data_IF_528564828132
#
_entry.id   IF_528564828132
#
_cell.length_a   1.000
_cell.length_b   1.000
_cell.length_c   1.000
_cell.angle_alpha   90.00
_cell.angle_beta   90.00
_cell.angle_gamma   90.00
#
_symmetry.space_group_name_H-M   'P 1'
#
loop_
_entity.id
_entity.type
_entity.pdbx_description
1 polymer ?
#
# COMPACT_ATOMS: atom_id res chain seq x y z
N UNK A 1 33.47 -20.98 15.46
CA UNK A 1 32.40 -20.28 16.28
C UNK A 1 31.49 -19.29 15.50
N UNK A 2 32.21 -19.13 14.34
CA UNK A 2 31.23 -17.75 13.76
C UNK A 2 29.97 -18.74 12.34
N UNK A 3 30.44 -19.62 12.14
CA UNK A 3 29.59 -21.18 11.21
C UNK A 3 28.40 -21.27 12.41
N UNK A 4 28.40 -21.30 13.92
CA UNK A 4 27.43 -21.89 15.12
C UNK A 4 27.07 -20.19 15.34
N UNK A 5 26.99 -19.22 15.85
CA UNK A 5 26.64 -17.77 15.37
C UNK A 5 25.26 -17.82 14.64
N UNK A 6 25.93 -18.46 13.20
CA UNK A 6 24.95 -18.18 12.09
C UNK A 6 23.83 -18.78 12.38
N UNK A 7 24.36 -20.51 12.55
CA UNK A 7 23.25 -21.00 12.95
C UNK A 7 22.05 -20.86 13.83
N UNK A 8 22.58 -20.63 14.73
CA UNK A 8 22.08 -20.27 16.14
C UNK A 8 20.94 -19.00 15.33
N UNK A 9 21.69 -18.26 14.91
CA UNK A 9 20.88 -16.82 14.27
C UNK A 9 19.96 -16.93 13.21
N UNK A 10 19.86 -18.40 12.66
CA UNK A 10 19.01 -18.64 11.49
C UNK A 10 17.86 -19.53 11.82
N UNK A 11 18.31 -20.87 13.23
CA UNK A 11 17.62 -21.38 13.58
C UNK A 11 16.33 -20.33 14.70
N UNK A 12 17.40 -19.08 15.35
CA UNK A 12 16.52 -17.84 16.18
C UNK A 12 15.01 -17.43 15.09
N UNK A 13 15.72 -17.41 13.81
CA UNK A 13 15.06 -16.75 12.58
C UNK A 13 14.17 -17.02 12.18
N UNK A 14 14.51 -18.72 12.23
CA UNK A 14 12.91 -19.36 11.62
C UNK A 14 11.83 -20.18 12.52
N UNK A 15 12.58 -19.95 14.13
CA UNK A 15 11.70 -20.05 15.13
C UNK A 15 10.95 -18.49 15.80
N UNK A 16 11.38 -17.34 15.25
CA UNK A 16 11.11 -16.12 15.17
C UNK A 16 9.86 -15.67 14.30
N UNK A 17 9.78 -16.70 13.35
CA UNK A 17 8.58 -16.07 11.96
C UNK A 17 7.56 -17.38 12.65
N UNK A 18 7.00 -17.33 13.40
CA UNK A 18 5.82 -18.50 13.95
C UNK A 18 4.57 -18.11 12.47
N UNK A 19 4.32 -17.46 11.74
CA UNK A 19 4.13 -17.07 10.76
C UNK A 19 4.12 -18.54 9.87
N UNK A 20 5.90 -18.57 9.35
CA UNK A 20 6.41 -19.68 8.48
C UNK A 20 6.29 -20.85 8.99
N UNK A 21 6.38 -20.71 10.55
CA UNK A 21 6.32 -22.02 10.94
C UNK A 21 4.88 -22.84 10.87
N UNK A 22 4.03 -22.45 11.47
CA UNK A 22 2.38 -22.27 11.33
C UNK A 22 2.43 -23.00 10.21
N UNK A 23 2.44 -22.03 9.15
CA UNK A 23 2.41 -22.08 7.41
C UNK A 23 2.82 -23.78 6.80
N UNK A 24 4.32 -23.95 7.05
CA UNK A 24 4.50 -25.07 6.97
C UNK A 24 3.98 -26.39 7.47
N UNK A 25 4.16 -26.73 8.38
CA UNK A 25 3.17 -28.01 9.98
C UNK A 25 1.74 -27.56 9.31
N UNK A 26 1.09 -26.71 8.65
CA UNK A 26 -0.38 -27.02 8.46
C UNK A 26 -0.55 -26.78 7.14
N UNK A 27 0.25 -26.61 5.91
CA UNK A 27 -0.12 -26.60 4.66
C UNK A 27 -1.03 -27.56 3.96
N UNK A 28 -0.78 -29.03 4.03
CA UNK A 28 -1.12 -30.24 3.53
C UNK A 28 -2.78 -30.22 3.94
N UNK A 29 -2.55 -30.13 5.81
CA UNK A 29 -3.98 -30.19 6.57
C UNK A 29 -5.07 -29.22 6.44
N UNK A 30 -4.44 -27.80 6.22
CA UNK A 30 -5.52 -27.08 6.42
C UNK A 30 -6.29 -26.88 4.61
N UNK A 31 -7.50 -26.92 4.63
CA UNK A 31 -8.52 -26.54 3.47
C UNK A 31 -8.65 -25.27 3.52
N UNK A 32 -8.84 -24.67 2.42
CA UNK A 32 -9.20 -23.44 1.91
C UNK A 32 -10.39 -23.10 2.13
N UNK A 33 -11.31 -22.14 2.89
CA UNK A 33 -12.70 -21.89 3.35
C UNK A 33 -13.09 -21.04 2.25
N UNK A 34 -14.61 -21.38 1.83
CA UNK A 34 -15.15 -20.46 0.96
C UNK A 34 -15.57 -19.08 1.38
N UNK A 35 -16.01 -17.97 0.67
CA UNK A 35 -15.96 -16.74 1.15
C UNK A 35 -15.36 -15.86 2.34
N UNK A 36 -14.06 -16.52 2.06
CA UNK A 36 -13.24 -16.00 2.57
C UNK A 36 -12.17 -14.89 2.16
N UNK A 37 -12.28 -13.50 2.69
CA UNK A 37 -10.64 -12.55 1.94
C UNK A 37 -10.05 -12.26 2.55
N UNK A 38 -8.50 -12.15 2.38
CA UNK A 38 -7.70 -11.54 2.95
C UNK A 38 -7.10 -10.49 2.32
N UNK A 39 -7.02 -8.71 2.61
CA UNK A 39 -6.40 -8.26 2.15
C UNK A 39 -4.74 -7.45 3.07
N UNK A 40 -3.91 -7.58 2.41
CA UNK A 40 -2.74 -7.17 2.56
C UNK A 40 -2.42 -5.71 1.84
N UNK A 41 -1.54 -4.54 2.08
CA UNK A 41 -1.65 -3.45 1.43
C UNK A 41 0.10 -2.90 2.34
N UNK A 42 0.92 -3.12 1.24
CA UNK A 42 2.49 -2.53 1.55
C UNK A 42 2.54 -3.41 2.78
N UNK A 43 3.24 -5.15 2.50
CA UNK A 43 3.45 -5.59 3.59
C UNK A 43 2.43 -5.04 4.93
N UNK A 44 1.62 -5.25 5.06
CA UNK A 44 0.48 -4.79 6.05
C UNK A 44 0.82 -3.40 6.86
N UNK A 45 1.59 -2.61 6.47
CA UNK A 45 1.39 -1.30 6.48
C UNK A 45 0.68 -0.28 6.14
N UNK A 46 -0.06 -0.50 5.68
CA UNK A 46 -1.03 0.28 5.13
C UNK A 46 -2.44 -0.50 5.13
N UNK A 47 -3.72 0.56 5.54
CA UNK A 47 -5.29 0.10 5.13
C UNK A 47 -5.40 1.24 3.64
N UNK A 48 -4.93 1.40 2.91
CA UNK A 48 -5.60 1.88 1.66
C UNK A 48 -4.84 1.38 0.30
N UNK A 49 -5.11 1.84 -1.02
CA UNK A 49 -4.62 1.27 -2.48
C UNK A 49 -5.47 0.54 -2.34
N UNK A 50 -5.31 -0.13 -4.00
CA UNK A 50 -6.43 -0.72 -4.35
C UNK A 50 -7.11 -2.73 -3.47
N UNK A 51 -6.11 -2.84 -2.72
CA UNK A 51 -6.91 -3.39 -1.36
C UNK A 51 -8.03 -2.94 -0.97
N UNK A 52 -8.12 -1.68 -0.27
CA UNK A 52 -8.95 -0.41 0.30
C UNK A 52 -9.88 -1.03 -0.63
N UNK A 53 -9.92 -0.41 -1.96
CA UNK A 53 -10.70 -0.10 -2.83
C UNK A 53 -11.77 -1.79 -2.97
N UNK A 54 -11.09 -2.42 -3.06
CA UNK A 54 -11.68 -4.00 -2.78
C UNK A 54 -12.73 -4.07 -1.74
N UNK A 55 -11.80 -4.20 -0.62
CA UNK A 55 -12.76 -4.03 0.44
C UNK A 55 -13.66 -3.31 0.73
N UNK A 56 -14.07 -1.79 0.35
CA UNK A 56 -14.31 -0.60 0.47
C UNK A 56 -16.29 -1.12 -0.36
N UNK A 57 -15.39 -2.01 -1.83
CA UNK A 57 -16.62 -2.60 -2.47
C UNK A 57 -18.04 -3.00 -1.86
N UNK A 58 -17.20 -4.16 -1.40
CA UNK A 58 -17.50 -5.48 -0.06
C UNK A 58 -18.52 -4.48 0.40
N UNK A 59 -17.45 -3.36 1.59
CA UNK A 59 -19.11 -2.79 2.67
C UNK A 59 -19.95 -1.77 1.91
N UNK A 60 -20.48 -1.64 0.37
CA UNK A 60 -21.11 -0.59 0.35
C UNK A 60 -21.95 -2.12 -0.66
N UNK A 61 -21.60 -3.07 -1.02
CA UNK A 61 -22.93 -4.15 -1.59
C UNK A 61 -23.64 -4.89 -0.75
N UNK A 62 -24.40 -5.13 0.15
CA UNK A 62 -24.54 -5.51 1.64
C UNK A 62 -25.16 -7.18 1.06
N UNK A 63 -25.85 -6.80 0.00
CA UNK A 63 -26.06 -8.73 -0.89
C UNK A 63 -24.63 -9.15 -1.06
N UNK A 64 -23.41 -9.17 -0.44
CA UNK A 64 -22.40 -9.41 -0.65
C UNK A 64 -21.25 -9.84 0.91
N UNK A 65 -22.50 -9.94 2.24
CA UNK A 65 -22.23 -9.92 3.05
C UNK A 65 -21.84 -10.83 3.99
N UNK A 66 -21.90 -11.94 3.35
CA UNK A 66 -21.58 -13.51 3.57
C UNK A 66 -19.98 -13.45 3.72
N UNK A 67 -19.39 -12.85 2.86
CA UNK A 67 -17.65 -12.95 3.00
C UNK A 67 -17.19 -12.06 4.65
N UNK A 68 -16.57 -13.25 5.35
CA UNK A 68 -15.31 -12.90 5.89
C UNK A 68 -14.44 -12.34 5.40
N UNK A 69 -13.86 -10.73 6.28
CA UNK A 69 -13.02 -10.64 5.44
C UNK A 69 -11.68 -10.24 7.29
N UNK A 70 -10.73 -10.66 6.87
CA UNK A 70 -9.51 -10.61 7.22
C UNK A 70 -8.45 -9.53 6.55
N UNK A 71 -8.22 -8.52 7.70
CA UNK A 71 -7.15 -7.56 6.96
C UNK A 71 -5.79 -7.49 7.71
N UNK A 72 -4.77 -7.89 6.89
CA UNK A 72 -3.46 -7.56 7.61
C UNK A 72 -2.78 -6.56 8.02
N UNK A 73 -1.97 -6.24 9.55
CA UNK A 73 -1.52 -5.23 9.92
C UNK A 73 -0.13 -5.47 9.93
N UNK A 74 0.52 -4.79 9.96
CA UNK A 74 1.81 -4.68 10.73
C UNK A 74 2.07 -4.30 12.03
N UNK A 75 2.75 -4.77 13.15
CA UNK A 75 3.14 -4.25 14.77
C UNK A 75 3.10 -2.37 14.85
N UNK A 76 3.96 -1.95 13.73
CA UNK A 76 3.71 -0.70 13.99
C UNK A 76 3.03 0.62 13.38
N UNK A 77 1.78 -0.17 13.04
CA UNK A 77 0.57 0.39 12.59
C UNK A 77 -0.36 1.16 14.01
N UNK A 78 -0.94 2.02 13.40
CA UNK A 78 -1.98 2.85 14.13
C UNK A 78 -3.07 2.24 13.98
N UNK A 79 -3.68 0.82 14.71
CA UNK A 79 -4.91 0.32 14.12
C UNK A 79 -5.80 0.79 14.88
N UNK A 80 -6.08 1.69 15.66
CA UNK A 80 -7.21 3.07 16.25
C UNK A 80 -7.52 3.52 15.27
N UNK A 81 -6.58 4.86 14.47
CA UNK A 81 -6.68 5.12 13.19
C UNK A 81 -7.17 4.86 11.93
N UNK A 82 -6.07 3.35 11.60
CA UNK A 82 -6.94 2.96 10.61
C UNK A 82 -8.27 2.47 10.44
N UNK A 83 -9.01 1.35 11.72
CA UNK A 83 -9.79 1.39 11.93
C UNK A 83 -10.92 2.34 11.84
N UNK A 84 -10.76 3.71 12.19
CA UNK A 84 -11.76 4.27 11.14
C UNK A 84 -12.10 5.04 10.28
N UNK A 85 -10.64 4.94 9.31
CA UNK A 85 -10.74 5.09 7.72
C UNK A 85 -11.43 4.23 7.04
N UNK A 86 -11.64 3.06 7.82
CA UNK A 86 -11.88 1.77 7.44
C UNK A 86 -13.64 1.21 7.29
N UNK A 87 -14.58 1.37 6.45
CA UNK A 87 -15.77 1.35 6.26
C UNK A 87 -16.12 -0.22 7.24
N UNK A 88 -15.35 -0.88 7.57
CA UNK A 88 -15.59 -1.81 8.37
C UNK A 88 -16.53 -1.87 9.38
N UNK A 89 -17.24 -1.04 10.04
CA UNK A 89 -18.41 -0.79 10.60
C UNK A 89 -19.67 -1.42 9.67
N UNK A 90 -19.79 -1.51 8.27
CA UNK A 90 -21.08 -1.58 7.48
C UNK A 90 -21.01 -3.81 7.55
N UNK A 91 -19.98 -3.90 7.41
CA UNK A 91 -19.72 -5.41 7.24
C UNK A 91 -19.57 -6.51 8.68
N UNK A 92 -20.43 -7.50 7.98
CA UNK A 92 -20.98 -8.62 9.39
C UNK A 92 -19.81 -8.57 9.67
N UNK A 93 -18.75 -9.67 9.11
CA UNK A 93 -17.14 -9.74 9.83
C UNK A 93 -16.53 -9.38 9.45
N UNK A 94 -15.30 -8.42 10.38
CA UNK A 94 -13.86 -8.14 9.90
C UNK A 94 -13.40 -8.45 10.56
N UNK A 95 -12.09 -9.55 10.70
CA UNK A 95 -10.87 -9.39 11.59
C UNK A 95 -9.77 -8.85 11.11
N UNK A 96 -8.80 -8.28 11.96
CA UNK A 96 -7.38 -8.09 12.20
C UNK A 96 -6.68 -8.73 12.83
N UNK A 97 -5.60 -9.22 11.82
CA UNK A 97 -4.52 -9.71 11.97
C UNK A 97 -2.90 -9.26 11.85
N UNK A 98 -2.48 -9.84 12.93
CA UNK A 98 -1.10 -8.84 13.13
C UNK A 98 -0.08 -10.11 12.16
N UNK A 99 0.42 -9.51 11.03
CA UNK A 99 1.66 -9.92 10.64
C UNK A 99 2.55 -10.93 10.87
N UNK A 100 3.56 -12.30 10.32
CA UNK A 100 4.17 -12.79 11.08
C UNK A 100 3.86 -13.61 12.23
N UNK A 101 2.50 -13.60 12.88
CA UNK A 101 1.58 -14.71 13.74
C UNK A 101 1.51 -15.83 13.35
N UNK A 102 0.84 -16.71 13.99
CA UNK A 102 0.53 -17.96 13.72
C UNK A 102 -1.16 -17.74 13.32
N UNK A 103 -1.27 -16.59 13.97
CA UNK A 103 -3.18 -16.52 12.94
C UNK A 103 -2.69 -15.64 11.49
N UNK A 104 -1.87 -14.88 11.24
CA UNK A 104 -1.31 -14.74 9.65
C UNK A 104 -1.08 -16.17 8.81
N UNK A 105 -0.25 -17.13 9.36
CA UNK A 105 -0.60 -18.15 8.83
C UNK A 105 -1.57 -18.58 8.34
N UNK A 106 -2.44 -18.92 9.38
CA UNK A 106 -3.47 -19.25 8.94
C UNK A 106 -4.58 -19.03 7.84
N UNK A 107 -4.74 -17.59 8.13
CA UNK A 107 -5.00 -16.65 7.15
C UNK A 107 -4.76 -16.69 5.79
N UNK A 108 -2.93 -17.25 5.56
CA UNK A 108 -2.58 -17.26 4.59
C UNK A 108 -3.14 -18.69 4.05
N UNK A 109 -3.89 -19.52 4.55
CA UNK A 109 -3.73 -21.33 4.18
C UNK A 109 -4.98 -21.52 3.98
N UNK A 110 -6.26 -20.39 4.61
CA UNK A 110 -7.06 -20.79 4.64
C UNK A 110 -8.10 -19.91 3.94
N UNK A 111 -7.60 -18.63 3.45
CA UNK A 111 -8.35 -17.66 2.91
C UNK A 111 -8.54 -18.31 1.40
N UNK A 112 -9.86 -17.77 0.86
CA UNK A 112 -10.30 -18.00 -0.56
C UNK A 112 -9.63 -16.88 -1.98
N UNK A 113 -9.42 -16.10 -1.30
CA UNK A 113 -9.64 -14.45 -2.06
C UNK A 113 -8.36 -13.86 -1.15
N UNK A 114 -7.23 -13.90 -2.08
CA UNK A 114 -6.01 -13.06 -1.44
C UNK A 114 -5.65 -11.71 -2.34
N UNK A 115 -5.83 -10.69 -1.70
CA UNK A 115 -5.78 -9.53 -2.33
C UNK A 115 -4.70 -8.43 -2.05
N UNK A 116 -3.69 -8.50 -2.71
CA UNK A 116 -2.03 -7.44 -2.20
C UNK A 116 -2.04 -6.75 -2.95
N UNK A 117 -1.12 -5.38 -2.81
CA UNK A 117 -0.86 -4.43 -3.75
C UNK A 117 0.74 -4.40 -3.88
N UNK A 118 1.85 -5.54 -3.27
CA UNK A 118 3.27 -5.66 -3.22
C UNK A 118 3.67 -7.58 -3.43
N UNK A 119 4.01 -7.86 -2.06
CA UNK A 119 4.33 -9.44 -2.42
C UNK A 119 3.69 -10.07 -1.26
N UNK A 120 3.69 -11.29 -1.15
CA UNK A 120 3.78 -11.70 -0.06
C UNK A 120 5.69 -12.69 0.70
N UNK A 121 5.20 -12.77 1.40
CA UNK A 121 6.62 -13.53 1.83
C UNK A 121 7.54 -14.56 0.92
N UNK A 122 8.74 -14.64 0.64
CA UNK A 122 9.41 -15.44 0.40
C UNK A 122 8.83 -16.85 0.69
N UNK A 123 8.82 -17.30 1.43
CA UNK A 123 7.92 -18.77 1.92
C UNK A 123 6.65 -19.00 1.54
N UNK A 124 5.72 -17.92 0.97
CA UNK A 124 4.23 -18.11 1.14
C UNK A 124 3.95 -18.88 -0.17
N UNK A 125 3.01 -20.23 -0.25
CA UNK A 125 2.97 -20.64 -1.70
C UNK A 125 1.46 -21.14 -2.01
N UNK A 126 1.03 -20.49 -2.87
CA UNK A 126 -0.52 -20.36 -3.46
C UNK A 126 -1.02 -21.93 -3.32
N UNK A 127 -2.43 -22.13 -2.41
CA UNK A 127 -2.57 -23.04 -2.72
C UNK A 127 -3.49 -23.12 -3.84
N UNK A 128 -4.44 -24.36 -4.27
CA UNK A 128 -4.86 -24.64 -5.80
C UNK A 128 -5.91 -24.12 -5.58
N UNK A 129 -6.96 -23.90 -4.97
CA UNK A 129 -8.16 -23.55 -4.34
C UNK A 129 -8.30 -22.00 -4.08
N UNK A 130 -6.83 -21.57 -3.97
CA UNK A 130 -6.92 -20.07 -4.17
C UNK A 130 -7.04 -19.13 -4.63
N UNK A 131 -7.59 -17.97 -5.06
CA UNK A 131 -7.42 -16.97 -5.88
C UNK A 131 -6.50 -16.00 -5.74
N UNK A 132 -5.56 -15.65 -6.01
CA UNK A 132 -4.42 -14.68 -5.64
C UNK A 132 -4.57 -13.51 -6.79
N UNK A 133 -5.11 -12.26 -6.05
CA UNK A 133 -5.11 -10.83 -7.12
C UNK A 133 -3.90 -10.11 -6.63
N UNK A 134 -2.80 -9.78 -7.49
CA UNK A 134 -1.99 -8.93 -7.37
C UNK A 134 -2.25 -7.13 -8.06
N UNK A 135 -2.58 -6.59 -7.25
CA UNK A 135 -2.91 -5.39 -7.75
C UNK A 135 -1.99 -4.38 -8.39
N UNK A 136 -0.41 -4.90 -7.74
CA UNK A 136 0.82 -3.58 -7.61
C UNK A 136 0.33 -2.77 -7.12
N UNK A 137 0.92 -1.21 -7.39
CA UNK A 137 0.53 0.05 -7.00
C UNK A 137 0.81 1.33 -7.96
N UNK A 138 0.61 0.77 -8.89
CA UNK A 138 1.17 2.08 -9.70
C UNK A 138 1.85 1.46 -11.35
N UNK A 139 1.61 2.95 -11.67
CA UNK A 139 2.31 3.24 -13.49
C UNK A 139 3.74 3.39 -13.17
N UNK A 140 4.44 2.61 -13.47
CA UNK A 140 6.40 3.18 -13.23
C UNK A 140 6.37 4.20 -13.84
N UNK A 141 7.37 5.55 -13.27
CA UNK A 141 8.13 5.82 -14.03
C UNK A 141 9.44 5.64 -14.09
N UNK A 142 9.75 5.29 -13.25
CA UNK A 142 11.11 4.73 -13.29
C UNK A 142 11.54 3.21 -13.35
N UNK A 143 12.80 2.80 -13.72
CA UNK A 143 12.97 1.03 -14.47
C UNK A 143 12.74 0.38 -13.43
N UNK A 144 11.71 -0.98 -13.61
CA UNK A 144 11.13 -1.60 -12.71
C UNK A 144 11.68 -3.08 -12.97
N UNK A 145 11.87 -4.51 -12.21
CA UNK A 145 12.02 -5.66 -12.27
C UNK A 145 13.56 -5.86 -12.44
N UNK A 146 13.71 -6.58 -13.78
CA UNK A 146 15.29 -7.05 -14.21
C UNK A 146 15.71 -5.62 -14.95
N UNK A 147 14.80 -4.41 -14.92
CA UNK A 147 15.45 -3.70 -15.96
C UNK A 147 16.16 -2.64 -14.87
N UNK A 148 16.38 -2.97 -13.48
CA UNK A 148 17.27 -2.13 -12.54
C UNK A 148 18.33 -2.97 -12.65
N UNK A 149 19.50 -1.61 -12.68
CA UNK A 149 20.90 -2.45 -13.22
C UNK A 149 21.34 -2.86 -11.59
N UNK A 150 22.04 -3.96 -11.53
CA UNK A 150 22.77 -4.29 -10.96
C UNK A 150 22.19 -4.85 -9.56
N UNK A 151 20.33 -5.24 -10.01
CA UNK A 151 19.42 -5.26 -8.65
C UNK A 151 18.86 -6.24 -9.20
N UNK A 152 19.19 -7.59 -9.63
CA UNK A 152 18.46 -8.86 -10.08
C UNK A 152 17.85 -9.60 -8.63
N UNK A 153 18.76 -9.87 -7.59
CA UNK A 153 17.92 -10.20 -6.39
C UNK A 153 16.62 -9.09 -5.98
N UNK A 154 16.89 -8.29 -6.03
CA UNK A 154 15.22 -7.42 -5.99
C UNK A 154 13.97 -8.39 -5.96
N UNK A 155 14.42 -8.34 -7.91
CA UNK A 155 13.26 -8.99 -8.40
C UNK A 155 12.72 -10.47 -7.92
N UNK A 156 13.66 -11.15 -7.50
CA UNK A 156 13.36 -13.17 -7.15
C UNK A 156 11.68 -13.02 -6.70
N UNK A 157 11.84 -11.83 -5.79
CA UNK A 157 10.22 -12.30 -4.57
C UNK A 157 8.88 -11.87 -5.28
N UNK A 158 9.56 -11.01 -5.93
CA UNK A 158 8.43 -10.14 -7.05
C UNK A 158 8.12 -11.14 -8.17
N UNK A 159 9.02 -11.27 -8.76
CA UNK A 159 8.19 -12.08 -10.17
C UNK A 159 7.80 -13.97 -9.07
N UNK A 160 8.21 -14.18 -8.31
CA UNK A 160 7.69 -15.22 -8.07
C UNK A 160 6.23 -15.06 -7.08
N UNK A 161 6.22 -14.10 -6.81
CA UNK A 161 4.55 -13.67 -6.29
C UNK A 161 3.43 -13.39 -7.68
N UNK A 162 4.11 -12.67 -8.95
CA UNK A 162 3.63 -12.56 -10.00
C UNK A 162 3.19 -14.31 -10.79
N UNK A 163 4.22 -14.87 -10.78
CA UNK A 163 3.42 -16.53 -11.34
C UNK A 163 2.93 -17.13 -10.49
N UNK A 164 2.48 -16.64 -9.30
CA UNK A 164 1.84 -17.02 -8.23
C UNK A 164 0.20 -16.63 -8.39
N UNK A 165 0.17 -15.54 -8.89
CA UNK A 165 -1.08 -15.01 -8.87
C UNK A 165 -2.15 -15.03 -10.44
N UNK A 166 -3.23 -15.38 -9.80
CA UNK A 166 -4.30 -16.01 -11.21
C UNK A 166 -4.36 -14.61 -11.48
N UNK A 167 -4.33 -13.21 -10.76
CA UNK A 167 -4.65 -11.91 -11.66
C UNK A 167 -3.86 -11.05 -11.22
N UNK A 168 -3.61 -10.21 -12.37
CA UNK A 168 -2.88 -9.11 -12.14
C UNK A 168 -3.18 -7.83 -12.62
N UNK A 169 -3.46 -6.99 -11.82
CA UNK A 169 -4.02 -5.36 -12.02
C UNK A 169 -3.27 -4.77 -13.09
N UNK A 170 -3.40 -4.43 -14.33
CA UNK A 170 -2.44 -3.47 -15.12
C UNK A 170 -3.37 -1.68 -15.33
N UNK A 171 -3.19 -0.95 -14.74
CA UNK A 171 -3.48 0.20 -15.06
C UNK A 171 -3.47 0.80 -16.50
N UNK A 172 -2.74 0.23 -17.94
CA UNK A 172 -2.61 0.88 -19.03
C UNK A 172 -1.55 0.06 -19.31
N UNK A 173 -1.68 -0.14 -20.81
CA UNK A 173 -0.48 -0.52 -21.67
C UNK A 173 0.68 -0.46 -21.08
N UNK A 174 1.51 0.49 -20.52
CA UNK A 174 2.70 0.53 -20.52
C UNK A 174 2.64 -0.02 -19.25
N UNK A 175 2.21 -0.54 -18.04
CA UNK A 175 2.21 -1.38 -17.23
C UNK A 175 2.30 -2.77 -17.66
N UNK A 176 1.37 -3.43 -18.38
CA UNK A 176 1.00 -4.47 -18.84
C UNK A 176 2.65 -4.81 -19.54
N UNK A 177 3.20 -3.73 -20.29
CA UNK A 177 4.55 -4.42 -21.00
C UNK A 177 5.72 -4.38 -19.89
N UNK A 178 5.87 -3.69 -18.95
CA UNK A 178 5.87 -3.18 -17.74
C UNK A 178 6.21 -5.11 -16.88
N UNK A 179 5.18 -5.55 -16.84
CA UNK A 179 4.62 -7.00 -16.49
C UNK A 179 5.50 -7.66 -17.09
N UNK A 180 5.24 -7.73 -18.47
CA UNK A 180 5.73 -8.99 -19.71
C UNK A 180 7.27 -8.78 -19.92
N UNK A 181 7.49 -7.65 -20.06
CA UNK A 181 9.26 -7.54 -20.46
C UNK A 181 10.26 -7.37 -19.24
N UNK A 182 9.58 -6.32 -18.43
CA UNK A 182 10.74 -5.60 -17.42
C UNK A 182 10.62 -6.61 -16.36
N UNK A 183 9.45 -7.51 -16.17
CA UNK A 183 9.62 -8.37 -15.04
C UNK A 183 9.37 -9.93 -15.95
N UNK A 184 9.65 -10.15 -17.19
CA UNK A 184 10.12 -11.30 -17.76
C UNK A 184 8.83 -12.54 -17.75
N UNK A 185 7.89 -12.22 -17.42
CA UNK A 185 6.58 -13.02 -17.61
C UNK A 185 6.27 -13.57 -18.53
N UNK A 186 6.64 -12.69 -19.92
CA UNK A 186 6.40 -12.69 -21.21
C UNK A 186 6.48 -14.78 -21.49
N UNK A 187 5.69 -15.17 -21.69
CA UNK A 187 5.64 -16.87 -21.76
C UNK A 187 5.77 -17.30 -20.52
N UNK A 188 5.51 -16.75 -20.01
CA UNK A 188 6.05 -17.21 -18.50
C UNK A 188 5.10 -17.52 -17.44
N UNK A 189 3.94 -16.56 -17.56
CA UNK A 189 2.80 -15.95 -16.94
C UNK A 189 1.58 -16.63 -17.32
N UNK A 190 0.90 -17.51 -16.80
CA UNK A 190 -0.07 -18.50 -16.75
C UNK A 190 -1.57 -17.47 -16.05
N UNK A 191 -1.53 -16.94 -15.65
CA UNK A 191 -2.83 -16.18 -15.29
C UNK A 191 -2.83 -15.20 -16.17
N UNK A 192 -4.01 -14.24 -15.54
CA UNK A 192 -4.70 -12.93 -16.29
C UNK A 192 -4.30 -11.87 -16.06
N UNK A 193 -3.60 -11.00 -17.27
CA UNK A 193 -3.69 -9.28 -16.89
C UNK A 193 -4.88 -8.86 -17.17
N UNK A 194 -5.61 -8.13 -16.33
CA UNK A 194 -6.74 -7.16 -16.41
C UNK A 194 -5.78 -5.84 -16.46
N UNK A 195 -6.12 -5.33 -17.71
CA UNK A 195 -5.95 -4.35 -17.97
C UNK A 195 -6.77 -3.07 -18.03
N UNK A 196 -7.18 -2.44 -16.74
CA UNK A 196 -8.24 -1.39 -17.07
C UNK A 196 -8.82 -0.21 -15.86
N UNK A 197 -7.22 0.10 -15.15
CA UNK A 197 -7.14 0.83 -14.41
C UNK A 197 -6.98 -0.11 -13.05
N UNK A 198 -6.52 0.74 -11.87
CA UNK A 198 -6.41 0.54 -10.49
C UNK A 198 -7.92 0.90 -9.63
N UNK A 199 -8.29 -0.23 -9.14
CA UNK A 199 -9.08 0.09 -7.97
C UNK A 199 -9.48 1.17 -7.35
N UNK A 200 -8.06 1.94 -6.61
CA UNK A 200 -8.20 2.92 -6.07
C UNK A 200 -8.41 4.05 -6.70
N UNK A 201 -8.42 4.39 -8.21
CA UNK A 201 -8.50 5.38 -8.75
C UNK A 201 -10.28 5.17 -9.13
N UNK A 202 -10.95 4.48 -8.49
CA UNK A 202 -12.34 4.59 -9.19
C UNK A 202 -13.14 5.97 -8.13
N UNK A 203 -12.27 5.99 -6.88
CA UNK A 203 -12.91 7.21 -5.89
C UNK A 203 -12.34 8.55 -6.72
N UNK A 204 -11.81 9.01 -7.69
CA UNK A 204 -11.76 9.99 -8.21
C UNK A 204 -12.93 10.35 -9.18
N UNK A 205 -13.37 9.50 -9.93
CA UNK A 205 -15.17 9.40 -10.55
C UNK A 205 -16.01 9.78 -9.28
N UNK A 206 -16.15 9.18 -8.19
CA UNK A 206 -17.26 9.02 -7.52
C UNK A 206 -16.77 9.05 -6.00
N UNK A 207 -16.07 10.16 -5.47
CA UNK A 207 -15.78 10.98 -4.62
C UNK A 207 -16.58 10.95 -3.14
N UNK A 208 -15.97 10.59 -2.04
CA UNK A 208 -16.31 10.72 -0.69
C UNK A 208 -16.47 11.73 0.10
N UNK A 209 -17.27 13.00 -0.22
CA UNK A 209 -17.66 13.82 0.78
C UNK A 209 -16.97 14.08 2.09
N UNK A 210 -16.26 13.18 2.45
CA UNK A 210 -16.19 12.86 4.15
C UNK A 210 -14.58 13.51 4.10
N UNK A 211 -13.59 13.33 3.07
CA UNK A 211 -11.90 13.91 3.31
C UNK A 211 -11.43 15.00 4.14
N UNK A 212 -12.18 15.79 3.77
CA UNK A 212 -11.87 17.46 4.59
C UNK A 212 -12.39 17.05 5.89
N UNK A 213 -13.30 16.75 6.51
CA UNK A 213 -13.75 16.05 7.82
C UNK A 213 -12.49 15.09 8.53
N UNK A 214 -12.35 13.91 7.66
CA UNK A 214 -11.17 13.20 8.37
C UNK A 214 -9.82 13.87 8.40
N UNK A 215 -9.30 14.50 7.09
CA UNK A 215 -8.43 15.44 7.90
C UNK A 215 -8.20 16.10 8.98
N UNK A 216 -9.42 16.87 8.85
CA UNK A 216 -9.80 17.63 10.64
C UNK A 216 -9.27 16.93 11.66
N UNK A 217 -9.83 15.88 11.59
CA UNK A 217 -10.08 14.59 12.58
C UNK A 217 -9.09 14.23 13.25
N UNK A 218 -7.83 14.14 11.93
CA UNK A 218 -6.72 13.52 12.18
C UNK A 218 -5.67 14.75 12.36
N UNK A 219 -6.42 16.02 12.95
CA UNK A 219 -5.30 17.33 13.38
C UNK A 219 -4.99 18.24 12.00
N UNK A 220 -5.10 18.13 11.17
CA UNK A 220 -5.15 18.80 9.95
C UNK A 220 -6.34 20.20 9.75
N UNK A 221 -5.31 21.26 9.73
CA UNK A 221 -6.09 22.78 9.70
C UNK A 221 -6.21 23.21 8.45
N UNK A 222 -7.42 22.97 8.00
CA UNK A 222 -8.07 23.51 6.89
C UNK A 222 -8.68 25.19 7.01
N UNK A 223 -8.11 26.10 6.75
CA UNK A 223 -9.46 27.20 5.90
C UNK A 223 -10.74 26.58 4.93
N UNK A 224 -11.82 26.75 4.86
CA UNK A 224 -12.63 26.53 4.26
C UNK A 224 -12.40 27.25 3.31
N UNK A 225 -11.94 29.02 2.96
CA UNK A 225 -12.40 29.48 1.90
C UNK A 225 -10.93 29.39 1.46
N UNK A 226 -10.18 28.90 1.65
CA UNK A 226 -8.83 28.42 0.58
C UNK A 226 -9.10 27.42 -0.25
N UNK A 227 -8.48 27.19 -1.19
CA UNK A 227 -8.15 26.15 -2.16
C UNK A 227 -7.06 24.99 -1.38
N UNK A 228 -6.68 23.82 -2.28
CA UNK A 228 -6.05 22.48 -1.31
C UNK A 228 -4.82 22.44 -2.41
N UNK A 229 -3.50 22.88 -1.95
CA UNK A 229 -2.65 22.33 -2.74
C UNK A 229 -1.69 20.68 -2.13
N UNK A 230 -1.83 19.94 -2.76
CA UNK A 230 -1.13 18.83 -1.91
C UNK A 230 0.31 18.73 -2.56
N UNK A 231 1.13 18.56 -1.82
CA UNK A 231 2.97 18.56 -2.15
C UNK A 231 2.98 17.25 -1.90
N UNK A 232 3.74 16.36 -2.67
CA UNK A 232 4.15 15.09 -2.90
C UNK A 232 5.79 14.76 -3.20
N UNK A 233 6.37 15.20 -2.57
CA UNK A 233 7.91 15.28 -2.82
C UNK A 233 8.03 13.43 -2.67
N UNK A 234 9.01 12.78 -3.30
CA UNK A 234 9.31 11.57 -3.08
C UNK A 234 10.53 11.90 -2.34
N UNK A 235 11.03 10.54 -1.86
CA UNK A 235 12.07 10.38 -1.04
C UNK A 235 13.52 10.16 -2.17
N UNK A 236 14.76 10.66 -1.63
CA UNK A 236 15.79 10.90 -2.28
C UNK A 236 17.00 9.72 -2.00
N UNK A 237 16.58 9.23 -0.90
CA UNK A 237 17.19 8.29 -0.76
C UNK A 237 19.32 7.71 -0.59
N UNK A 238 19.75 9.03 -0.35
CA UNK A 238 21.24 9.52 -0.13
C UNK A 238 21.31 9.13 0.99
N UNK A 239 21.88 7.71 1.15
CA UNK A 239 22.74 7.01 2.16
C UNK A 239 22.02 7.49 4.20
N UNK A 240 22.29 6.44 4.66
CA UNK A 240 21.97 6.33 5.97
C UNK A 240 22.17 7.44 7.04
N UNK A 241 22.89 8.17 6.73
CA UNK A 241 23.91 9.15 7.59
C UNK A 241 22.75 10.90 6.99
N UNK A 242 21.78 11.21 6.25
CA UNK A 242 21.32 12.22 5.58
C UNK A 242 19.49 12.53 5.57
N UNK A 243 19.06 11.51 6.44
CA UNK A 243 17.62 11.62 6.76
C UNK A 243 17.49 12.76 7.61
N UNK A 244 18.33 13.91 7.56
CA UNK A 244 17.67 15.33 8.64
C UNK A 244 18.12 15.99 7.35
N UNK A 245 19.08 16.17 6.42
CA UNK A 245 18.90 16.87 5.12
C UNK A 245 17.43 16.48 4.40
N UNK A 246 17.06 15.32 4.30
CA UNK A 246 15.65 15.60 3.88
C UNK A 246 14.48 16.50 4.22
N UNK A 247 14.35 16.27 5.46
CA UNK A 247 13.64 16.89 6.74
C UNK A 247 13.88 18.55 6.54
N UNK A 248 15.08 18.97 6.50
CA UNK A 248 15.26 20.33 6.41
C UNK A 248 14.61 20.80 4.90
N UNK A 249 15.12 20.16 3.89
CA UNK A 249 14.48 20.80 2.66
C UNK A 249 12.55 20.37 2.39
N UNK A 250 12.41 19.67 3.36
CA UNK A 250 11.06 19.66 3.22
C UNK A 250 10.22 20.18 3.76
N UNK A 251 11.18 21.05 5.06
CA UNK A 251 10.29 22.35 5.65
C UNK A 251 10.99 23.44 4.62
N UNK A 252 11.68 23.35 4.29
CA UNK A 252 12.35 24.79 3.69
C UNK A 252 11.18 24.67 2.49
N UNK A 253 10.96 23.69 1.51
CA UNK A 253 10.17 23.47 0.83
C UNK A 253 8.55 24.02 0.84
N UNK A 254 8.49 23.91 2.10
CA UNK A 254 6.88 23.86 2.79
C UNK A 254 7.09 25.68 3.08
N UNK A 255 7.98 25.85 3.68
CA UNK A 255 7.75 27.58 4.31
C UNK A 255 7.81 28.36 2.90
N UNK A 256 8.77 27.83 1.79
CA UNK A 256 8.46 28.44 0.66
C UNK A 256 6.81 28.44 0.25
N UNK A 257 6.38 27.37 -0.32
CA UNK A 257 4.91 27.33 -0.35
C UNK A 257 4.08 28.39 0.54
N UNK A 258 3.92 28.06 1.73
CA UNK A 258 3.22 29.18 2.51
C UNK A 258 3.22 30.22 2.58
N UNK A 259 4.60 30.78 2.26
CA UNK A 259 4.85 32.26 1.82
C UNK A 259 4.67 32.72 0.81
N UNK A 260 4.41 31.59 -0.44
CA UNK A 260 3.68 32.68 -2.11
C UNK A 260 2.42 32.19 -2.45
N UNK A 261 1.79 31.09 -1.75
CA UNK A 261 0.29 30.55 -2.22
C UNK A 261 -0.28 30.14 -1.10
N UNK A 262 0.44 30.44 0.15
CA UNK A 262 -0.65 30.01 1.86
C UNK A 262 -2.02 31.16 1.89
N UNK A 263 -1.67 32.40 1.06
CA UNK A 263 -3.13 32.97 1.46
C UNK A 263 -4.18 32.50 0.49
N UNK A 264 -4.00 31.24 -0.78
CA UNK A 264 -4.69 31.50 -1.46
C UNK A 264 -5.17 29.56 -1.21
N UNK A 265 -4.35 29.00 -0.43
CA UNK A 265 -4.11 27.44 -0.60
C UNK A 265 -3.80 27.16 0.93
N UNK A 266 -4.24 25.97 0.99
CA UNK A 266 -4.20 24.65 2.64
C UNK A 266 -3.65 23.87 1.52
N UNK A 267 -1.79 24.30 2.26
CA UNK A 267 -0.85 23.40 1.95
C UNK A 267 -1.08 22.29 2.56
N UNK A 268 -0.95 20.76 2.33
CA UNK A 268 -1.05 19.52 2.68
C UNK A 268 -0.01 18.98 2.55
N UNK A 269 0.49 18.25 2.87
CA UNK A 269 2.23 17.33 2.84
C UNK A 269 1.62 16.21 2.76
N UNK A 270 2.18 15.19 1.79
CA UNK A 270 2.46 13.84 2.34
C UNK A 270 3.72 13.46 1.51
N UNK A 271 4.41 12.48 2.53
CA UNK A 271 6.01 11.82 2.44
C UNK A 271 5.52 10.64 2.32
N UNK A 272 6.78 10.16 1.54
CA UNK A 272 7.36 8.88 1.73
C UNK A 272 7.40 7.71 3.23
N UNK A 273 6.49 7.02 3.09
CA UNK A 273 6.30 6.09 4.47
C UNK A 273 7.94 6.13 5.21
N UNK A 274 9.23 6.18 4.54
CA UNK A 274 10.36 6.25 5.49
C UNK A 274 10.69 7.40 5.85
N UNK A 275 10.42 9.00 5.24
CA UNK A 275 10.20 10.07 5.74
C UNK A 275 9.55 10.71 7.02
N UNK A 276 8.41 9.99 6.54
CA UNK A 276 6.44 10.54 8.09
C UNK A 276 7.23 10.20 9.37
N UNK A 277 7.91 8.85 9.89
CA UNK A 277 8.37 8.68 11.24
C UNK A 277 8.65 10.26 11.64
N UNK A 278 10.09 10.84 11.02
CA UNK A 278 10.85 11.69 11.14
C UNK A 278 10.19 12.79 11.29
N UNK A 279 9.40 13.22 9.93
CA UNK A 279 8.81 14.64 9.94
C UNK A 279 7.19 14.45 10.33
N UNK A 280 6.44 14.12 11.31
CA UNK A 280 5.69 13.84 12.33
C UNK A 280 6.31 14.79 13.74
N UNK A 281 7.57 13.96 13.80
CA UNK A 281 8.06 15.00 15.13
C UNK A 281 8.82 16.64 14.41
N UNK A 282 8.41 16.89 13.32
CA UNK A 282 9.01 18.35 13.42
C UNK A 282 7.36 19.37 13.42
N UNK A 283 7.73 20.72 14.10
CA UNK A 283 7.11 21.43 14.46
C UNK A 283 6.51 22.03 13.56
N UNK A 284 7.20 21.91 12.24
CA UNK A 284 6.82 23.37 11.12
C UNK A 284 6.01 21.97 10.31
N UNK A 285 5.91 21.03 10.43
CA UNK A 285 4.69 20.51 9.86
C UNK A 285 3.46 20.14 10.24
N UNK A 286 3.76 20.51 11.87
CA UNK A 286 1.77 19.99 11.96
C UNK A 286 1.13 21.60 11.33
N UNK A 287 -0.45 20.20 11.85
CA UNK A 287 -1.27 20.71 10.55
C UNK A 287 -1.47 20.60 9.25
N UNK A 288 -0.43 20.21 8.65
CA UNK A 288 -0.19 20.26 7.15
C UNK A 288 0.54 18.85 6.88
N UNK A 289 0.69 18.15 7.51
CA UNK A 289 1.92 16.41 7.26
C UNK A 289 -0.17 15.74 7.61
N UNK A 290 -0.29 15.18 6.25
CA UNK A 290 -0.77 13.87 6.10
C UNK A 290 -0.56 12.78 6.49
N UNK A 291 -1.02 11.68 7.64
CA UNK A 291 -0.90 10.89 7.88
C UNK A 291 -0.09 10.03 6.80
N UNK A 292 0.41 8.93 7.15
CA UNK A 292 0.85 7.57 5.73
C UNK A 292 -0.59 6.64 5.70
N UNK A 293 -1.68 6.60 6.77
CA UNK A 293 -2.51 5.65 6.87
C UNK A 293 -3.83 6.44 5.90
N UNK A 294 -3.83 7.54 5.50
CA UNK A 294 -4.45 8.06 4.59
C UNK A 294 -4.46 7.89 3.14
N UNK A 295 -4.99 7.44 2.33
CA UNK A 295 -5.04 6.96 1.02
C UNK A 295 -5.10 8.09 0.23
N UNK A 296 -4.08 8.21 -0.62
CA UNK A 296 -3.81 9.67 -1.52
C UNK A 296 -4.23 9.52 -2.60
N UNK A 297 -4.94 8.48 -3.27
CA UNK A 297 -5.95 8.64 -3.80
C UNK A 297 -7.38 9.22 -3.30
N UNK A 298 -7.44 9.15 -2.02
CA UNK A 298 -8.81 9.75 -1.42
C UNK A 298 -8.45 11.34 -1.42
N UNK A 299 -7.41 11.88 -1.29
CA UNK A 299 -6.59 13.07 -1.05
C UNK A 299 -7.51 14.20 -2.33
N UNK A 300 -7.52 12.99 -3.28
CA UNK A 300 -7.60 14.15 -4.61
C UNK A 300 -9.24 14.72 -4.80
N UNK A 301 -9.94 14.07 -4.05
CA UNK A 301 -11.33 14.75 -3.68
C UNK A 301 -11.30 16.16 -3.38
N UNK A 302 -10.66 16.36 -2.25
CA UNK A 302 -10.01 18.16 -1.76
C UNK A 302 -9.06 18.22 -2.55
N UNK A 303 -7.83 18.39 -3.03
CA UNK A 303 -7.08 18.67 -4.31
C UNK A 303 -7.12 19.44 -5.18
N UNK A 304 -7.25 20.40 -5.01
CA UNK A 304 -6.70 21.42 -6.57
C UNK A 304 -5.78 21.32 -6.54
N UNK A 305 -4.56 21.25 -6.53
CA UNK A 305 -3.46 20.94 -6.72
C UNK A 305 -2.48 20.27 -6.54
N UNK A 306 -1.89 19.42 -7.35
CA UNK A 306 -0.66 18.35 -7.14
C UNK A 306 0.48 19.06 -7.41
N UNK A 307 1.20 19.38 -6.79
CA UNK A 307 2.85 19.86 -6.66
C UNK A 307 3.58 18.00 -6.33
N UNK A 308 4.38 17.20 -7.38
CA UNK A 308 4.97 16.18 -7.35
C UNK A 308 6.35 16.76 -7.88
N UNK A 309 7.27 15.64 -8.23
CA UNK A 309 8.39 15.72 -9.02
C UNK A 309 8.31 14.22 -9.78
N UNK A 310 8.95 13.18 -9.05
CA UNK A 310 9.34 11.90 -10.27
C UNK A 310 8.59 10.72 -9.51
N UNK A 311 7.31 11.03 -9.11
CA UNK A 311 6.64 10.36 -8.47
C UNK A 311 5.55 9.57 -9.81
N UNK A 312 5.21 8.24 -9.14
CA UNK A 312 3.90 7.52 -10.04
C UNK A 312 2.83 8.05 -9.99
N UNK A 313 2.39 8.87 -8.46
CA UNK A 313 1.05 9.27 -8.07
C UNK A 313 0.79 10.48 -9.27
N UNK A 314 1.05 11.24 -10.14
CA UNK A 314 1.15 12.06 -11.05
C UNK A 314 0.21 10.88 -12.03
N UNK A 315 0.08 9.72 -12.04
CA UNK A 315 -0.20 9.14 -13.43
C UNK A 315 -1.85 9.03 -12.84
N UNK A 316 -1.80 8.83 -11.46
CA UNK A 316 -2.99 8.28 -10.98
C UNK A 316 -3.88 9.80 -10.79
N UNK A 317 -3.73 11.01 -10.36
CA UNK A 317 -3.62 12.70 -9.98
C UNK A 317 -4.29 13.09 -11.73
N UNK A 318 -3.45 12.91 -13.02
CA UNK A 318 -4.23 12.68 -13.85
C UNK A 318 -5.53 12.29 -14.59
N UNK A 319 -6.19 11.38 -13.81
CA UNK A 319 -7.42 11.10 -14.02
C UNK A 319 -8.61 12.39 -13.52
N UNK A 320 -7.84 12.98 -12.40
CA UNK A 320 -8.93 14.56 -11.89
C UNK A 320 -9.10 14.95 -13.16
N UNK A 321 -8.76 16.00 -13.95
CA UNK A 321 -8.22 16.70 -14.96
C UNK A 321 -8.06 18.22 -14.61
N UNK A 322 -7.37 17.78 -12.84
CA UNK A 322 -6.71 19.55 -12.41
C UNK A 322 -5.55 19.26 -12.68
N UNK A 323 -5.19 20.38 -12.08
CA UNK A 323 -3.98 21.06 -12.26
C UNK A 323 -2.85 20.57 -11.38
#
# INVERSE_FOLDING_TARGET
>A
MKKIKSVIKKARREFSNRALTYYKMHYESSKVVSNTILYESRDGKAFSDSPYAFFAYFANHPEQDDYQHTWVYDGNVDLTLAKKLLPHHKLKSVKFVKRNTKEYGRALLTSEYLINNSTFQPWFIKKENQVYVNTWHGTPLKKMGFDIEDNPKGSQNVLRNFLMADYLISPNNHMTDVFLKSYKLEGLYEGTILEGGLPRNDWIRNPDITMATQLRDSGIILDSTKKVLLYTPTYRGVLQNEAADDIEKLVSDVKYLVNHVGDEYNILIKVHPFVYGKAVLNENLKGRLVSDLFDVNKLFEVTDILVTDYSSVLFDYLITKKD
#
